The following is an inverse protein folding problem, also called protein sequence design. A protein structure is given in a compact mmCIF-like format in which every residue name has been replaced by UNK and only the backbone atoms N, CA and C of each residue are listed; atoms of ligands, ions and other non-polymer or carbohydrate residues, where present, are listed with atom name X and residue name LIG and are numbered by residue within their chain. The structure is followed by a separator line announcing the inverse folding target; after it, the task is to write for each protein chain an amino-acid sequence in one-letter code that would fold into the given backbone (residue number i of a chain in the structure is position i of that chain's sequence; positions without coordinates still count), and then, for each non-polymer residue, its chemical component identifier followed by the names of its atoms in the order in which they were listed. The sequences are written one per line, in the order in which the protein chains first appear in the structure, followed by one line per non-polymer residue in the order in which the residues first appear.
data_IF_143898607609
#
_entry.id   IF_143898607609
#
_cell.length_a   1.000
_cell.length_b   1.000
_cell.length_c   1.000
_cell.angle_alpha   90.00
_cell.angle_beta   90.00
_cell.angle_gamma   90.00
#
_symmetry.space_group_name_H-M   'P 1'
#
loop_
_entity.id
_entity.type
_entity.pdbx_description
1 polymer ?
#
# COMPACT_ATOMS: atom_id res chain seq x y z
N UNK A 1 18.47 -24.89 -17.99
CA UNK A 1 18.75 -24.41 -16.73
C UNK A 1 17.42 -23.65 -16.18
N UNK A 2 16.89 -24.20 -15.19
CA UNK A 2 15.73 -23.38 -14.77
C UNK A 2 16.21 -22.29 -13.94
N UNK A 3 15.92 -20.81 -14.22
CA UNK A 3 15.76 -19.73 -14.17
C UNK A 3 15.40 -20.11 -12.37
N UNK A 4 17.14 -19.59 -11.47
CA UNK A 4 16.69 -19.58 -10.30
C UNK A 4 16.66 -17.88 -9.73
N UNK A 5 15.08 -18.28 -9.29
CA UNK A 5 14.56 -16.44 -8.60
C UNK A 5 15.47 -16.32 -7.35
N UNK A 6 16.26 -15.05 -7.33
CA UNK A 6 16.46 -14.62 -6.11
C UNK A 6 15.59 -13.56 -5.89
N UNK A 7 15.44 -13.01 -4.56
CA UNK A 7 14.98 -11.86 -3.44
C UNK A 7 15.91 -11.52 -2.40
N UNK A 8 16.11 -10.14 -2.76
CA UNK A 8 16.60 -9.30 -1.78
C UNK A 8 15.92 -8.43 -1.29
N UNK A 9 16.03 -7.26 0.19
CA UNK A 9 15.10 -6.74 0.64
C UNK A 9 16.23 -5.88 1.12
N UNK A 10 15.68 -4.42 0.97
CA UNK A 10 16.26 -3.54 2.23
C UNK A 10 15.67 -3.15 3.36
N UNK A 11 15.92 -2.33 4.05
CA UNK A 11 16.04 -2.70 6.00
C UNK A 11 14.00 -1.75 5.47
N UNK A 12 13.41 -1.51 4.42
CA UNK A 12 11.56 -1.18 4.80
C UNK A 12 10.78 -1.84 5.74
N UNK A 13 10.95 -3.42 4.98
CA UNK A 13 10.20 -4.11 5.85
C UNK A 13 10.77 -5.68 5.45
N UNK A 14 12.00 -6.06 6.34
CA UNK A 14 12.32 -7.07 6.26
C UNK A 14 11.46 -8.62 6.69
N UNK A 15 10.32 -8.71 7.44
CA UNK A 15 9.52 -9.60 7.76
C UNK A 15 8.44 -9.91 6.63
N UNK A 16 7.60 -9.09 6.11
CA UNK A 16 7.69 -9.38 4.98
C UNK A 16 8.31 -9.96 3.56
N UNK A 17 9.39 -9.24 3.54
CA UNK A 17 10.05 -10.18 2.62
C UNK A 17 10.52 -11.49 2.51
N UNK A 18 10.21 -11.87 4.04
CA UNK A 18 10.76 -12.97 4.40
C UNK A 18 9.73 -13.74 4.47
N UNK A 19 8.42 -13.23 4.64
CA UNK A 19 6.81 -14.30 4.41
C UNK A 19 6.61 -14.21 3.11
N UNK A 20 6.72 -13.54 2.09
CA UNK A 20 7.47 -13.62 0.44
C UNK A 20 8.08 -14.91 0.18
N UNK A 21 9.30 -15.06 0.54
CA UNK A 21 10.27 -16.09 0.38
C UNK A 21 10.15 -17.47 0.77
N UNK A 22 8.99 -17.42 1.92
CA UNK A 22 8.70 -18.54 2.85
C UNK A 22 7.43 -19.13 1.79
N UNK A 23 6.65 -17.92 1.40
CA UNK A 23 5.72 -18.61 0.28
C UNK A 23 6.12 -19.29 -1.02
N UNK A 24 7.24 -18.77 -1.71
CA UNK A 24 7.74 -19.43 -1.82
C UNK A 24 8.36 -20.68 -2.43
N UNK A 25 8.68 -20.99 -1.27
CA UNK A 25 9.44 -22.17 -0.92
C UNK A 25 11.15 -21.63 -1.55
N UNK A 26 11.58 -20.39 -1.00
CA UNK A 26 13.39 -19.84 -1.41
C UNK A 26 13.64 -18.98 -0.04
N UNK A 27 14.83 -19.07 0.15
CA UNK A 27 15.51 -18.71 0.85
C UNK A 27 16.20 -16.66 0.43
N UNK A 28 15.73 -16.10 1.44
CA UNK A 28 16.19 -14.40 1.17
C UNK A 28 17.42 -14.53 0.96
N UNK A 29 18.03 -13.68 -0.68
CA UNK A 29 19.01 -13.61 -0.79
C UNK A 29 20.22 -12.84 -0.01
N UNK A 30 20.96 -13.29 0.09
CA UNK A 30 22.64 -12.36 0.89
C UNK A 30 22.83 -11.41 0.72
N UNK A 31 22.46 -10.39 1.18
CA UNK A 31 22.54 -9.21 1.30
C UNK A 31 22.92 -7.76 2.52
N UNK A 32 23.48 -7.37 2.38
CA UNK A 32 24.07 -6.48 3.79
C UNK A 32 23.84 -5.04 3.21
N UNK A 33 22.79 -3.98 3.67
CA UNK A 33 22.14 -2.70 3.62
C UNK A 33 22.70 -2.20 4.99
N UNK A 34 23.05 -1.72 4.98
CA UNK A 34 23.74 -0.48 6.05
C UNK A 34 24.04 1.08 6.26
N UNK A 35 24.22 1.37 6.74
CA UNK A 35 24.84 3.35 6.84
C UNK A 35 25.77 3.48 7.53
N UNK A 36 26.86 4.31 7.03
CA UNK A 36 28.28 4.59 7.46
C UNK A 36 27.69 5.87 8.80
N UNK A 37 28.77 5.80 9.26
CA UNK A 37 28.78 6.96 10.42
C UNK A 37 28.16 8.21 10.43
N UNK A 38 28.39 8.71 8.99
CA UNK A 38 27.94 9.96 8.09
C UNK A 38 26.57 9.71 7.90
N UNK A 39 25.95 8.49 7.83
CA UNK A 39 24.18 8.08 7.17
C UNK A 39 23.80 7.81 5.85
N UNK A 40 25.63 7.64 5.10
CA UNK A 40 25.29 7.56 3.69
C UNK A 40 24.83 5.47 3.56
N UNK A 41 24.35 5.50 3.26
CA UNK A 41 24.05 4.17 2.74
C UNK A 41 24.62 3.34 2.03
N UNK A 42 25.22 2.13 2.69
CA UNK A 42 25.64 1.01 2.01
C UNK A 42 25.39 -0.55 1.62
N UNK A 43 25.60 -0.69 0.60
CA UNK A 43 24.83 -1.85 0.17
C UNK A 43 26.27 -2.73 -0.75
N UNK A 44 26.40 -4.51 -0.07
CA UNK A 44 27.17 -5.40 -0.53
C UNK A 44 26.04 -6.53 -0.69
N UNK A 45 26.40 -7.50 -1.69
CA UNK A 45 25.31 -8.24 -2.12
C UNK A 45 26.49 -9.60 -1.73
N UNK A 46 26.06 -10.80 -0.80
CA UNK A 46 26.71 -11.93 -0.23
C UNK A 46 27.07 -13.04 -1.29
N UNK A 47 25.88 -12.79 -2.33
CA UNK A 47 26.19 -13.86 -3.38
C UNK A 47 26.38 -13.24 -4.72
N UNK A 48 26.53 -14.41 -5.25
CA UNK A 48 26.96 -14.30 -7.19
C UNK A 48 25.11 -13.82 -7.58
N UNK A 49 24.83 -13.05 -8.72
CA UNK A 49 23.33 -13.17 -8.96
C UNK A 49 23.73 -12.57 -10.42
N UNK A 50 24.78 -13.08 -11.28
CA UNK A 50 25.07 -13.00 -12.40
C UNK A 50 24.31 -14.18 -13.61
N UNK A 51 23.08 -13.26 -14.44
CA UNK A 51 22.49 -14.02 -15.49
C UNK A 51 20.98 -14.53 -14.55
N UNK A 52 21.08 -13.89 -13.80
CA UNK A 52 19.58 -14.87 -12.58
C UNK A 52 18.84 -13.34 -12.63
N UNK A 53 17.41 -14.05 -12.74
CA UNK A 53 15.83 -13.17 -12.67
C UNK A 53 15.43 -12.56 -11.09
N UNK A 54 16.29 -11.48 -10.56
CA UNK A 54 16.50 -11.14 -9.36
C UNK A 54 15.13 -9.26 -9.06
N UNK A 55 14.24 -10.12 -7.72
CA UNK A 55 13.45 -9.25 -7.14
C UNK A 55 13.80 -8.60 -6.08
N UNK A 56 13.64 -7.52 -6.29
CA UNK A 56 13.97 -6.62 -4.31
C UNK A 56 12.65 -6.28 -3.90
N UNK A 57 12.22 -6.29 -2.64
CA UNK A 57 11.02 -6.24 -1.82
C UNK A 57 11.82 -4.85 -0.76
N UNK A 58 11.28 -3.78 -1.32
CA UNK A 58 11.25 -2.35 -0.28
C UNK A 58 10.08 -1.50 -0.55
N UNK A 59 9.38 -1.34 0.50
CA UNK A 59 8.59 -0.52 0.32
C UNK A 59 9.14 1.20 0.73
N UNK A 60 8.62 1.99 0.07
CA UNK A 60 9.42 3.56 -0.05
C UNK A 60 8.44 4.35 1.12
N UNK A 61 7.91 3.96 2.56
CA UNK A 61 7.57 4.31 3.26
C UNK A 61 8.68 4.91 4.03
N UNK A 62 8.40 5.49 5.85
CA UNK A 62 9.36 6.13 6.25
C UNK A 62 10.35 5.40 6.95
N UNK A 63 11.56 5.96 6.85
CA UNK A 63 11.80 6.87 6.65
C UNK A 63 11.81 6.98 4.81
N UNK A 64 11.28 7.81 4.11
CA UNK A 64 10.94 7.83 3.05
C UNK A 64 12.46 7.97 1.86
N UNK A 65 13.06 8.65 2.35
CA UNK A 65 14.25 9.16 1.54
C UNK A 65 15.28 8.21 1.93
N UNK A 66 15.57 7.68 2.83
CA UNK A 66 16.40 6.67 3.23
C UNK A 66 15.86 5.00 2.62
N UNK A 67 14.78 4.91 2.69
CA UNK A 67 14.38 3.65 2.12
C UNK A 67 14.40 3.63 0.51
N UNK A 68 13.92 4.86 -0.15
CA UNK A 68 14.20 5.18 -1.67
C UNK A 68 15.69 4.64 -2.22
N UNK A 69 16.80 5.41 -0.81
CA UNK A 69 18.32 5.31 -1.76
C UNK A 69 18.87 4.14 -1.02
N UNK A 70 17.84 2.84 -0.73
CA UNK A 70 18.08 2.00 -0.01
C UNK A 70 17.98 1.00 -1.17
N UNK A 71 16.55 1.20 -1.99
CA UNK A 71 15.93 0.43 -3.03
C UNK A 71 17.23 1.05 -4.24
N UNK A 72 17.39 2.22 -5.16
CA UNK A 72 18.10 2.62 -5.86
C UNK A 72 19.28 1.88 -6.01
N UNK A 73 20.23 2.23 -4.44
CA UNK A 73 21.50 1.50 -4.44
C UNK A 73 21.53 0.30 -4.72
N UNK A 74 20.53 -0.34 -3.59
CA UNK A 74 20.50 -1.95 -3.91
C UNK A 74 20.11 -2.54 -5.51
N UNK A 75 19.14 -1.86 -6.51
CA UNK A 75 19.29 -1.96 -7.80
C UNK A 75 20.60 -1.55 -8.61
N UNK A 76 21.20 -0.79 -8.17
CA UNK A 76 22.52 -0.52 -8.95
C UNK A 76 22.99 -1.49 -9.10
N UNK A 77 23.51 -2.10 -7.25
CA UNK A 77 24.39 -2.69 -7.01
C UNK A 77 24.17 -4.40 -7.81
N UNK A 78 22.69 -4.57 -7.73
CA UNK A 78 22.18 -5.86 -8.58
C UNK A 78 22.60 -5.59 -9.88
N UNK A 79 22.30 -4.85 -10.83
CA UNK A 79 22.39 -3.89 -12.51
C UNK A 79 24.07 -4.35 -12.07
N UNK A 80 25.20 -3.77 -11.62
CA UNK A 80 26.47 -4.29 -11.90
C UNK A 80 27.05 -5.43 -12.01
N UNK A 81 26.36 -6.35 -10.72
CA UNK A 81 26.29 -7.59 -10.70
C UNK A 81 26.01 -8.17 -11.72
N UNK A 82 25.42 -7.69 -13.15
CA UNK A 82 25.15 -8.59 -14.32
C UNK A 82 24.14 -9.23 -13.95
N UNK A 83 22.91 -8.86 -12.99
CA UNK A 83 21.47 -9.31 -12.82
C UNK A 83 20.71 -9.11 -14.50
N UNK A 84 20.06 -10.37 -14.76
CA UNK A 84 19.44 -10.50 -15.99
C UNK A 84 18.27 -9.51 -16.30
N UNK A 85 17.63 -9.92 -15.13
CA UNK A 85 16.45 -8.70 -14.78
C UNK A 85 16.15 -8.80 -13.66
N UNK A 86 15.79 -7.06 -13.54
CA UNK A 86 15.37 -7.09 -11.56
C UNK A 86 14.01 -6.38 -11.73
N UNK A 87 13.29 -6.79 -10.74
CA UNK A 87 11.89 -6.21 -10.77
C UNK A 87 11.61 -5.48 -9.63
N UNK A 88 11.50 -4.18 -9.13
CA UNK A 88 11.39 -3.82 -7.71
C UNK A 88 9.68 -3.90 -7.21
N UNK A 89 9.84 -4.65 -6.25
CA UNK A 89 8.77 -5.09 -5.54
C UNK A 89 8.45 -3.69 -4.27
N UNK A 90 7.32 -2.78 -4.93
CA UNK A 90 7.69 -2.04 -3.83
C UNK A 90 6.21 -1.72 -3.68
N UNK A 91 5.41 -3.06 -2.49
CA UNK A 91 4.68 -2.77 -1.76
C UNK A 91 3.52 -1.41 -1.08
N UNK A 92 4.25 -0.61 -0.46
CA UNK A 92 4.02 0.94 -0.92
C UNK A 92 4.70 1.98 -1.62
N UNK A 93 4.29 2.67 -2.51
CA UNK A 93 4.93 3.84 -3.38
C UNK A 93 4.83 4.85 -2.72
N UNK A 94 5.70 5.05 -1.86
CA UNK A 94 6.59 6.47 -1.05
C UNK A 94 6.13 7.80 -2.34
N UNK A 95 5.62 9.01 -1.95
CA UNK A 95 5.65 10.17 -3.16
C UNK A 95 4.38 9.76 -3.95
N UNK A 96 3.62 8.45 -3.66
CA UNK A 96 2.66 8.58 -4.63
C UNK A 96 1.69 9.61 -4.48
N UNK A 97 1.55 10.65 -3.79
CA UNK A 97 0.48 11.25 -3.26
C UNK A 97 0.68 12.75 -4.23
N UNK A 98 2.02 12.88 -4.82
CA UNK A 98 2.79 14.24 -5.36
C UNK A 98 2.64 13.45 -6.92
N UNK A 99 1.49 13.19 -7.70
CA UNK A 99 1.08 12.79 -9.27
C UNK A 99 1.09 14.09 -10.10
N UNK A 100 0.51 15.02 -9.69
CA UNK A 100 0.32 16.02 -10.57
C UNK A 100 0.30 17.57 -9.72
N UNK A 101 0.88 18.80 -10.48
CA UNK A 101 0.72 19.77 -10.24
C UNK A 101 -0.63 20.78 -10.23
N UNK A 102 -0.66 20.58 -8.18
CA UNK A 102 -2.51 21.22 -7.83
C UNK A 102 -1.62 22.37 -8.13
N UNK A 103 -0.63 22.90 -7.45
CA UNK A 103 -0.26 24.81 -7.82
C UNK A 103 0.81 24.65 -8.43
N UNK A 104 0.94 26.31 -9.36
CA UNK A 104 2.26 26.46 -10.14
C UNK A 104 3.57 25.81 -9.14
N UNK A 105 4.51 25.56 -10.14
CA UNK A 105 6.29 25.71 -9.45
C UNK A 105 6.00 24.72 -8.18
N UNK A 106 4.76 23.32 -8.23
CA UNK A 106 5.35 22.04 -7.51
C UNK A 106 5.96 20.70 -8.61
N UNK A 107 6.38 20.17 -7.71
CA UNK A 107 7.51 18.66 -8.60
C UNK A 107 6.10 18.28 -8.70
N UNK A 108 6.43 17.19 -9.57
CA UNK A 108 5.50 15.61 -9.49
C UNK A 108 6.59 14.99 -8.89
N UNK A 109 6.99 14.63 -7.81
CA UNK A 109 7.72 13.93 -7.62
C UNK A 109 7.40 12.01 -7.38
N UNK A 110 6.21 11.73 -7.83
CA UNK A 110 6.21 10.44 -8.18
C UNK A 110 6.57 10.12 -9.38
N UNK A 111 6.87 10.75 -10.28
CA UNK A 111 7.69 10.90 -11.93
C UNK A 111 9.00 10.91 -11.30
N UNK A 112 9.73 11.80 -10.66
CA UNK A 112 10.88 11.89 -10.20
C UNK A 112 11.26 10.51 -9.82
N UNK A 113 10.50 9.70 -9.45
CA UNK A 113 10.69 8.61 -8.47
C UNK A 113 10.53 7.21 -9.63
N UNK A 114 10.28 7.84 -10.24
CA UNK A 114 9.70 6.62 -11.38
C UNK A 114 11.35 6.71 -12.44
N UNK A 115 11.26 7.63 -11.90
CA UNK A 115 12.45 7.59 -13.30
C UNK A 115 13.82 7.51 -12.90
N UNK A 116 14.00 7.75 -11.27
CA UNK A 116 15.39 7.04 -10.85
C UNK A 116 15.31 5.76 -10.78
N UNK A 117 14.16 4.59 -10.04
CA UNK A 117 13.80 3.52 -9.88
C UNK A 117 14.19 3.04 -11.30
N UNK A 118 13.93 3.50 -12.37
CA UNK A 118 14.45 2.97 -14.34
C UNK A 118 15.61 3.40 -14.10
N UNK A 119 16.18 4.57 -13.78
CA UNK A 119 17.47 4.69 -14.31
C UNK A 119 18.23 4.44 -13.45
N UNK A 120 18.43 3.42 -12.47
CA UNK A 120 18.74 2.69 -11.37
C UNK A 120 18.88 1.13 -11.66
N UNK A 121 18.03 0.68 -12.46
CA UNK A 121 18.29 -0.26 -13.03
C UNK A 121 17.09 -1.27 -13.21
N UNK A 122 15.83 -0.98 -12.34
CA UNK A 122 14.43 -1.67 -12.45
C UNK A 122 14.17 -2.13 -13.66
N UNK A 123 14.13 -3.25 -14.15
CA UNK A 123 13.39 -3.61 -15.55
C UNK A 123 11.94 -3.57 -15.43
N UNK A 124 10.96 -3.75 -14.12
CA UNK A 124 10.06 -4.42 -14.21
C UNK A 124 9.48 -3.71 -12.60
N UNK A 125 8.55 -3.07 -12.57
CA UNK A 125 8.30 -2.61 -11.06
C UNK A 125 6.69 -3.57 -10.45
N UNK A 126 6.96 -3.69 -9.30
CA UNK A 126 5.48 -4.39 -9.10
C UNK A 126 5.13 -3.88 -7.66
N UNK A 127 3.80 -3.37 -7.39
CA UNK A 127 2.96 -2.51 -6.79
C UNK A 127 2.32 -2.62 -6.22
N UNK A 128 1.54 -2.54 -5.02
CA UNK A 128 -0.32 -2.74 -4.65
C UNK A 128 -0.67 -1.46 -4.61
N UNK A 129 -1.85 -1.29 -5.08
CA UNK A 129 -2.42 -0.03 -4.61
C UNK A 129 -2.16 1.23 -4.81
N UNK A 130 -1.47 1.39 -5.97
CA UNK A 130 -0.85 3.19 -6.13
C UNK A 130 -2.06 3.71 -5.96
N UNK A 131 -1.70 4.97 -5.52
CA UNK A 131 -2.42 6.11 -5.04
C UNK A 131 -3.31 6.96 -6.23
N UNK A 132 -2.63 6.72 -7.10
CA UNK A 132 -2.83 7.25 -8.59
C UNK A 132 -2.63 6.04 -9.72
N UNK A 133 -3.93 5.63 -10.29
CA UNK A 133 -3.53 4.58 -11.44
C UNK A 133 -2.90 4.99 -12.62
N UNK A 134 -2.89 6.16 -12.71
CA UNK A 134 -2.02 6.60 -13.92
C UNK A 134 -0.31 6.80 -13.35
N UNK A 135 0.12 6.47 -12.26
CA UNK A 135 1.54 6.00 -11.63
C UNK A 135 2.07 5.42 -12.90
N UNK A 136 1.37 4.24 -13.18
CA UNK A 136 2.16 3.57 -14.06
C UNK A 136 2.43 3.92 -15.58
N UNK A 137 1.57 4.73 -15.56
CA UNK A 137 2.15 5.82 -17.16
C UNK A 137 3.38 6.29 -16.91
N UNK A 138 3.57 6.88 -15.50
CA UNK A 138 5.30 7.48 -15.52
C UNK A 138 6.55 6.51 -15.74
N UNK A 139 5.98 5.18 -15.54
CA UNK A 139 7.28 4.45 -15.94
C UNK A 139 7.42 4.10 -17.01
N UNK A 140 8.49 4.26 -17.94
CA UNK A 140 8.92 3.05 -18.89
C UNK A 140 8.89 2.01 -19.64
N UNK A 141 8.78 1.23 -18.60
CA UNK A 141 8.79 -0.05 -17.97
C UNK A 141 8.00 -0.57 -17.54
N UNK A 142 7.95 -2.20 -17.76
CA UNK A 142 6.37 -2.71 -17.04
C UNK A 142 6.31 -2.87 -15.85
N UNK A 143 4.73 -2.25 -15.43
CA UNK A 143 4.00 -1.96 -14.11
C UNK A 143 3.27 -2.76 -13.92
N UNK A 144 3.44 -3.88 -12.99
CA UNK A 144 2.29 -4.56 -12.15
C UNK A 144 1.41 -3.86 -11.02
N UNK A 145 0.40 -3.54 -11.28
CA UNK A 145 -0.16 -2.77 -9.65
C UNK A 145 -1.39 -3.70 -9.17
N UNK A 146 -0.69 -4.26 -8.49
CA UNK A 146 -1.90 -4.84 -7.78
C UNK A 146 -2.90 -4.42 -7.03
N UNK A 147 -4.22 -5.15 -6.25
CA UNK A 147 -5.18 -4.33 -5.76
C UNK A 147 -5.04 -5.54 -4.30
N UNK A 148 -4.93 -4.77 -3.32
CA UNK A 148 -5.24 -5.55 -1.70
C UNK A 148 -6.81 -6.03 -1.52
N UNK A 149 -7.45 -5.04 -2.38
CA UNK A 149 -8.67 -5.80 -2.27
C UNK A 149 -9.28 -6.42 -1.93
N UNK A 150 -8.80 -7.69 -2.67
CA UNK A 150 -9.34 -9.52 -2.42
C UNK A 150 -9.18 -9.82 -0.57
N UNK A 151 -7.53 -9.87 -0.33
CA UNK A 151 -7.26 -9.98 0.94
C UNK A 151 -7.99 -8.61 2.41
N UNK A 152 -8.07 -7.44 1.24
CA UNK A 152 -9.14 -6.48 2.91
C UNK A 152 -10.53 -7.29 2.47
N UNK A 153 -11.23 -7.63 1.54
CA UNK A 153 -12.71 -7.83 1.41
C UNK A 153 -12.62 -9.16 2.82
N UNK A 154 -11.94 -10.20 2.43
CA UNK A 154 -11.58 -11.87 2.84
C UNK A 154 -11.86 -11.25 4.77
N UNK A 155 -10.81 -10.29 5.12
CA UNK A 155 -10.85 -10.32 6.26
C UNK A 155 -11.99 -9.14 7.09
N UNK A 156 -12.43 -7.93 6.40
CA UNK A 156 -13.79 -7.47 6.68
C UNK A 156 -15.30 -8.44 6.49
N UNK A 157 -15.24 -9.18 5.48
CA UNK A 157 -16.16 -9.99 5.36
C UNK A 157 -16.16 -10.91 7.01
N UNK A 158 -15.42 -11.41 8.04
CA UNK A 158 -14.82 -12.45 9.12
C UNK A 158 -16.12 -11.25 10.39
N UNK A 159 -15.38 -10.00 10.19
CA UNK A 159 -15.74 -9.31 10.78
C UNK A 159 -17.72 -8.62 10.63
N UNK A 160 -17.94 -9.33 9.72
CA UNK A 160 -19.63 -8.29 9.62
C UNK A 160 -20.53 -9.22 10.07
N UNK A 161 -21.18 -8.70 10.48
CA UNK A 161 -22.18 -9.84 11.20
C UNK A 161 -23.07 -10.63 9.49
N UNK A 162 -23.69 -12.12 10.07
CA UNK A 162 -24.34 -12.13 9.23
C UNK A 162 -25.47 -11.60 8.93
N UNK A 163 -25.78 -11.03 7.42
CA UNK A 163 -27.29 -11.06 7.20
C UNK A 163 -27.80 -9.03 7.60
N UNK A 164 -26.46 -8.26 7.97
CA UNK A 164 -26.33 -6.82 7.94
C UNK A 164 -26.45 -6.58 7.10
N UNK A 165 -27.29 -5.11 6.55
CA UNK A 165 -27.04 -4.48 5.58
C UNK A 165 -25.81 -3.57 5.40
N UNK A 166 -24.88 -3.55 4.39
CA UNK A 166 -23.67 -2.70 4.93
C UNK A 166 -23.87 -2.23 3.23
N UNK A 167 -23.09 -0.62 4.13
CA UNK A 167 -22.62 0.23 3.31
C UNK A 167 -20.96 0.33 3.16
N UNK A 168 -21.05 0.57 2.08
CA UNK A 168 -19.34 0.85 1.66
C UNK A 168 -19.27 2.44 1.48
N UNK A 169 -18.14 2.99 1.92
CA UNK A 169 -18.18 4.61 2.34
C UNK A 169 -16.65 5.31 1.33
N UNK A 170 -16.99 6.12 0.69
CA UNK A 170 -15.92 6.11 -0.04
C UNK A 170 -15.42 7.73 1.19
N UNK A 171 -14.47 8.21 1.88
CA UNK A 171 -13.62 9.14 2.44
C UNK A 171 -13.70 10.28 1.92
N UNK A 172 -13.66 10.58 0.47
CA UNK A 172 -13.66 11.72 -1.03
C UNK A 172 -13.87 11.36 -1.81
N UNK A 173 -14.05 12.18 -2.97
CA UNK A 173 -14.55 11.88 -4.31
C UNK A 173 -13.26 11.16 -5.36
N UNK A 174 -11.97 11.08 -4.47
CA UNK A 174 -10.70 10.52 -5.50
C UNK A 174 -11.14 8.62 -4.92
N UNK A 175 -11.59 8.16 -4.07
CA UNK A 175 -11.69 7.22 -3.65
C UNK A 175 -12.78 6.22 -3.90
N UNK A 176 -14.19 7.27 -4.52
CA UNK A 176 -15.21 6.32 -5.11
C UNK A 176 -15.31 5.21 -6.62
N UNK A 177 -14.19 5.24 -7.19
CA UNK A 177 -14.35 3.80 -7.58
C UNK A 177 -13.58 2.64 -6.63
N UNK A 178 -12.88 2.94 -5.69
CA UNK A 178 -12.30 2.07 -5.23
C UNK A 178 -13.56 1.11 -4.25
N UNK A 179 -14.16 1.95 -3.58
CA UNK A 179 -15.43 2.38 -2.71
C UNK A 179 -16.61 1.41 -3.82
N UNK A 180 -16.59 2.16 -5.25
CA UNK A 180 -17.71 0.74 -5.80
C UNK A 180 -17.45 -0.11 -5.91
N UNK A 181 -16.30 -0.30 -6.57
CA UNK A 181 -15.47 -1.55 -6.63
C UNK A 181 -15.57 -2.69 -5.01
N UNK A 182 -15.26 -2.22 -4.16
CA UNK A 182 -15.57 -2.85 -2.91
C UNK A 182 -16.94 -3.23 -2.76
N UNK A 183 -17.70 -2.28 -2.70
CA UNK A 183 -19.49 -2.43 -2.61
C UNK A 183 -19.75 -3.55 -3.36
N UNK A 184 -19.60 -3.44 -5.07
CA UNK A 184 -19.85 -4.35 -5.82
C UNK A 184 -19.64 -5.89 -5.03
N UNK A 185 -18.70 -5.91 -4.62
CA UNK A 185 -17.99 -7.67 -4.14
C UNK A 185 -18.46 -7.84 -2.67
N UNK A 186 -19.07 -6.86 -1.45
CA UNK A 186 -19.45 -7.18 -0.54
C UNK A 186 -21.50 -7.33 -0.79
N UNK A 187 -22.08 -7.27 -1.95
CA UNK A 187 -22.98 -6.71 -2.18
C UNK A 187 -23.76 -5.81 -1.28
N UNK A 188 -23.09 -4.45 -1.19
CA UNK A 188 -23.47 -3.73 -0.31
C UNK A 188 -24.09 -2.39 -1.47
N UNK A 189 -24.27 -1.48 -0.63
CA UNK A 189 -24.31 -0.32 -1.24
C UNK A 189 -23.43 1.25 -1.15
N UNK A 190 -23.41 1.61 -1.18
CA UNK A 190 -22.33 2.77 -2.31
C UNK A 190 -22.64 4.15 -1.18
N UNK A 191 -21.77 4.88 -0.26
CA UNK A 191 -21.96 6.01 0.08
C UNK A 191 -20.78 6.89 -0.29
N UNK A 192 -21.09 8.39 -0.47
CA UNK A 192 -19.81 9.19 -0.46
C UNK A 192 -19.71 10.06 0.73
N UNK A 193 -18.46 10.47 1.09
CA UNK A 193 -18.42 11.79 1.86
C UNK A 193 -17.98 12.60 1.16
N UNK A 194 -19.23 13.84 1.19
CA UNK A 194 -18.51 15.48 0.39
C UNK A 194 -17.87 16.54 1.37
N UNK A 195 -16.99 16.21 1.46
CA UNK A 195 -16.08 17.16 2.32
C UNK A 195 -16.62 18.58 1.41
N UNK A 196 -17.19 19.43 2.40
CA UNK A 196 -17.71 21.01 1.90
C UNK A 196 -16.66 22.38 2.84
N UNK A 197 -16.14 23.03 1.84
CA UNK A 197 -15.30 24.09 2.70
C UNK A 197 -16.12 25.18 2.39
N UNK A 198 -17.29 25.52 3.19
CA UNK A 198 -17.93 26.65 3.13
C UNK A 198 -17.25 28.27 2.71
N UNK A 199 -16.28 27.94 3.45
CA UNK A 199 -15.06 29.27 3.19
C UNK A 199 -13.91 29.01 4.11
N UNK A 200 -12.86 29.16 3.89
CA UNK A 200 -11.26 29.54 4.42
C UNK A 200 -11.82 29.83 5.90
N UNK A 201 -11.04 28.88 6.67
CA UNK A 201 -11.29 28.78 8.20
C UNK A 201 -12.41 28.86 8.87
N UNK A 202 -13.52 28.06 8.13
CA UNK A 202 -14.19 27.73 8.73
C UNK A 202 -14.45 26.14 8.57
N UNK A 203 -15.18 25.65 9.95
CA UNK A 203 -14.98 24.03 10.30
C UNK A 203 -15.44 23.52 8.87
N UNK A 204 -15.21 22.24 8.63
CA UNK A 204 -15.30 21.52 7.04
C UNK A 204 -16.65 20.66 7.95
N UNK A 205 -17.84 21.02 7.27
CA UNK A 205 -18.93 20.40 6.98
C UNK A 205 -18.88 19.11 6.55
N UNK A 206 -18.82 18.07 6.83
CA UNK A 206 -18.91 16.28 6.30
C UNK A 206 -20.15 16.02 5.82
N UNK A 207 -20.98 15.66 5.01
CA UNK A 207 -21.83 15.23 4.53
C UNK A 207 -21.81 13.47 3.54
N UNK A 208 -22.59 13.04 3.85
CA UNK A 208 -22.91 11.74 3.48
C UNK A 208 -23.63 11.64 2.84
N UNK A 209 -23.87 11.04 1.27
CA UNK A 209 -24.22 11.54 -0.16
C UNK A 209 -24.88 9.71 -0.17
N UNK A 210 -25.68 8.70 0.42
CA UNK A 210 -26.11 7.65 0.17
C UNK A 210 -26.68 7.20 1.95
N UNK A 211 -27.11 5.69 1.72
CA UNK A 211 -27.40 6.18 3.07
C UNK A 211 -27.05 4.85 4.13
N UNK A 212 -26.90 5.26 4.98
CA UNK A 212 -25.99 4.61 6.04
C UNK A 212 -26.63 4.05 7.36
N UNK A 213 -28.08 4.42 6.98
CA UNK A 213 -29.25 4.38 8.45
C UNK A 213 -29.54 3.05 8.62
N UNK A 214 -28.72 2.63 10.21
CA UNK A 214 -29.34 1.21 10.39
C UNK A 214 -28.58 0.13 9.84
N UNK A 215 -27.16 0.48 9.37
CA UNK A 215 -26.39 -0.50 8.56
C UNK A 215 -24.74 0.04 8.71
N UNK A 216 -24.14 -1.33 8.64
CA UNK A 216 -22.61 -1.74 8.74
C UNK A 216 -22.34 -0.93 7.80
N UNK A 217 -21.12 0.25 8.24
CA UNK A 217 -20.53 0.86 7.58
C UNK A 217 -18.88 0.57 7.27
N UNK A 218 -18.43 0.64 6.25
CA UNK A 218 -17.34 0.00 6.07
C UNK A 218 -16.82 1.34 5.12
N UNK A 219 -15.84 1.87 6.16
CA UNK A 219 -15.01 3.11 4.69
C UNK A 219 -13.82 2.50 4.30
N UNK A 220 -13.58 2.84 2.73
CA UNK A 220 -12.50 1.84 2.40
C UNK A 220 -11.53 2.97 1.34
N UNK A 221 -9.85 3.05 1.80
CA UNK A 221 -9.11 4.23 0.94
C UNK A 221 -7.95 3.46 1.28
N UNK A 222 -7.13 4.33 -0.17
CA UNK A 222 -5.53 3.31 -0.15
C UNK A 222 -4.98 3.78 0.88
N UNK A 223 -5.09 4.78 1.81
CA UNK A 223 -4.05 4.99 2.77
C UNK A 223 -4.35 6.01 4.13
N UNK A 224 -4.10 5.51 5.39
CA UNK A 224 -4.58 6.36 6.34
C UNK A 224 -2.82 6.84 6.71
N UNK A 225 -2.99 7.98 6.46
CA UNK A 225 -1.93 8.89 7.05
C UNK A 225 -1.84 9.20 8.71
N UNK A 226 -2.57 10.58 8.53
CA UNK A 226 -2.70 10.98 10.02
C UNK A 226 -4.10 10.71 10.49
N UNK A 227 -4.91 9.69 10.23
CA UNK A 227 -6.07 9.37 10.71
C UNK A 227 -7.22 10.45 10.47
N UNK A 228 -6.89 11.94 10.37
CA UNK A 228 -8.07 13.10 10.95
C UNK A 228 -9.18 12.30 9.62
N UNK A 229 -8.95 12.38 8.39
CA UNK A 229 -10.12 12.42 7.50
C UNK A 229 -11.00 11.03 7.76
N UNK A 230 -10.28 10.11 7.83
CA UNK A 230 -11.41 8.73 8.58
C UNK A 230 -11.89 8.88 9.99
N UNK A 231 -11.29 9.35 10.88
CA UNK A 231 -12.17 9.32 12.13
C UNK A 231 -13.61 10.58 11.79
N UNK A 232 -12.98 12.00 10.89
CA UNK A 232 -14.15 12.76 11.13
C UNK A 232 -14.97 12.18 10.31
N UNK A 233 -14.81 11.18 8.85
CA UNK A 233 -16.11 10.43 8.32
C UNK A 233 -16.32 9.52 8.74
N UNK A 234 -16.12 8.40 9.71
CA UNK A 234 -16.27 7.93 11.22
C UNK A 234 -17.63 8.38 11.45
N UNK A 235 -17.32 9.57 12.30
CA UNK A 235 -18.37 10.80 13.30
C UNK A 235 -19.59 11.08 12.08
N UNK A 236 -19.20 11.31 10.84
CA UNK A 236 -20.45 11.95 10.00
C UNK A 236 -21.50 10.24 9.98
N UNK A 237 -20.03 9.32 10.02
CA UNK A 237 -21.34 8.14 9.10
C UNK A 237 -22.35 7.35 10.53
N UNK A 238 -21.64 7.71 12.11
CA UNK A 238 -22.50 7.64 13.29
C UNK A 238 -23.37 8.76 13.10
N UNK A 239 -23.36 9.94 12.64
CA UNK A 239 -24.46 10.85 12.92
C UNK A 239 -25.30 10.73 12.17
N UNK A 240 -24.74 9.79 11.03
CA UNK A 240 -25.87 9.43 10.22
C UNK A 240 -26.51 8.06 10.70
N UNK A 241 -26.43 7.77 11.27
CA UNK A 241 -27.78 6.45 11.92
C UNK A 241 -27.02 5.26 11.93
N UNK A 242 -25.66 5.20 11.56
CA UNK A 242 -25.05 4.16 11.31
C UNK A 242 -24.92 3.60 12.85
N UNK A 243 -24.84 1.45 12.68
CA UNK A 243 -24.91 1.09 13.82
C UNK A 243 -23.34 0.67 14.20
N UNK A 244 -22.54 0.41 13.31
CA UNK A 244 -21.05 0.27 13.38
C UNK A 244 -20.38 0.76 12.46
N UNK A 245 -19.25 1.55 12.38
CA UNK A 245 -18.31 2.31 11.36
C UNK A 245 -17.23 1.45 11.25
N UNK A 246 -16.39 0.49 10.68
CA UNK A 246 -15.16 0.35 10.23
C UNK A 246 -14.52 0.85 9.06
N UNK A 247 -13.21 0.04 8.89
CA UNK A 247 -12.46 0.93 7.54
C UNK A 247 -11.29 0.06 7.25
N UNK A 248 -11.35 -0.26 6.10
CA UNK A 248 -10.38 -1.24 5.27
C UNK A 248 -9.44 -0.43 4.29
N UNK A 249 -8.45 -0.54 4.56
CA UNK A 249 -7.05 0.57 4.24
C UNK A 249 -6.07 -0.19 3.47
N UNK A 250 -5.57 0.12 2.10
CA UNK A 250 -4.53 -0.78 1.96
C UNK A 250 -3.31 -0.67 2.65
N UNK A 251 -3.00 0.88 3.11
CA UNK A 251 -0.93 1.14 3.16
C UNK A 251 -1.54 2.18 4.54
N UNK A 252 -1.03 1.19 5.85
CA UNK A 252 -1.25 1.88 6.97
C UNK A 252 -0.01 2.99 7.12
N UNK A 253 0.10 3.95 6.75
CA UNK A 253 1.28 4.85 6.93
C UNK A 253 0.99 5.60 8.41
N UNK A 254 -0.18 5.43 9.44
CA UNK A 254 -0.45 6.15 10.66
C UNK A 254 0.51 6.74 11.19
N UNK A 255 1.16 8.12 10.46
CA UNK A 255 1.86 9.11 10.96
C UNK A 255 1.61 10.17 12.41
N UNK A 256 2.34 10.66 12.64
CA UNK A 256 2.21 10.92 14.50
C UNK A 256 0.73 10.57 15.19
N UNK A 257 -0.20 11.30 15.27
CA UNK A 257 -0.90 10.93 16.12
C UNK A 257 -2.45 10.20 16.12
N UNK A 258 -1.97 9.41 14.75
CA UNK A 258 -2.83 8.31 14.00
C UNK A 258 -3.23 7.33 14.84
N UNK A 259 -2.61 7.06 15.66
CA UNK A 259 -2.96 5.45 16.11
C UNK A 259 -4.33 6.08 17.30
N UNK A 260 -3.23 7.20 18.07
CA UNK A 260 -3.93 7.40 19.55
C UNK A 260 -5.61 7.85 19.00
N UNK A 261 -5.77 8.64 17.69
CA UNK A 261 -6.99 9.08 17.06
C UNK A 261 -7.90 7.94 16.92
N UNK A 262 -7.28 7.00 16.35
CA UNK A 262 -8.17 5.58 15.73
C UNK A 262 -8.75 5.22 16.78
N UNK A 263 -7.43 5.10 18.04
CA UNK A 263 -8.35 4.40 19.28
C UNK A 263 -9.35 5.27 20.15
N UNK A 264 -9.66 6.90 20.50
CA UNK A 264 -10.33 7.48 20.58
C UNK A 264 -11.71 8.02 19.82
N UNK A 265 -11.58 7.58 18.86
CA UNK A 265 -13.19 7.84 17.47
C UNK A 265 -13.87 6.89 17.84
N UNK A 266 -14.98 6.91 16.79
CA UNK A 266 -16.40 6.06 16.82
C UNK A 266 -15.76 4.71 15.48
N UNK A 267 -14.86 4.38 15.50
CA UNK A 267 -14.13 3.04 14.36
C UNK A 267 -14.25 2.26 15.55
N UNK A 268 -14.88 0.69 14.75
CA UNK A 268 -15.06 -0.09 15.80
C UNK A 268 -13.88 -0.84 15.44
N UNK A 269 -13.46 -1.01 14.53
CA UNK A 269 -11.80 -1.98 13.40
C UNK A 269 -11.96 -1.25 12.58
N UNK A 270 -10.37 -1.23 12.31
CA UNK A 270 -9.85 -0.70 11.09
C UNK A 270 -8.99 -1.96 10.50
N UNK A 271 -9.26 -2.39 9.44
CA UNK A 271 -8.08 -3.56 8.57
C UNK A 271 -7.14 -3.06 7.75
N UNK A 272 -6.21 -3.12 8.12
CA UNK A 272 -4.80 -2.94 7.30
C UNK A 272 -4.47 -4.30 6.62
N UNK A 273 -3.13 -3.63 5.59
CA UNK A 273 -2.01 -5.09 4.95
C UNK A 273 -1.10 -4.48 5.75
N UNK A 274 -0.06 -5.36 5.60
CA UNK A 274 1.04 -5.50 5.95
C UNK A 274 2.05 -4.71 4.99
N UNK A 275 1.77 -3.98 4.61
CA UNK A 275 2.46 -2.99 3.15
C UNK A 275 3.66 -2.49 4.13
N UNK A 276 3.33 -1.63 4.94
CA UNK A 276 4.57 -0.75 6.12
C UNK A 276 4.01 -1.59 7.34
N UNK A 277 5.63 -1.63 7.76
CA UNK A 277 5.65 -2.32 9.43
C UNK A 277 5.18 -1.19 10.21
N UNK A 278 4.31 -2.15 10.81
CA UNK A 278 3.28 -1.24 12.00
C UNK A 278 4.62 -0.61 13.34
N UNK A 279 3.88 0.47 13.65
CA UNK A 279 4.67 0.89 14.67
C UNK A 279 4.18 0.04 16.32
N UNK A 280 5.22 0.14 16.84
CA UNK A 280 4.82 -0.54 18.22
C UNK A 280 3.30 -0.36 18.71
N UNK A 281 2.53 0.50 18.30
CA UNK A 281 1.91 1.06 19.36
C UNK A 281 0.13 0.87 18.46
N UNK A 282 0.74 0.69 17.17
CA UNK A 282 -0.64 0.36 16.45
C UNK A 282 -0.70 -1.49 16.85
N UNK A 283 0.61 -2.17 16.67
CA UNK A 283 0.88 -3.68 16.72
C UNK A 283 0.41 -3.85 18.41
N UNK A 284 -0.16 -3.20 19.38
CA UNK A 284 -0.70 -3.75 20.34
C UNK A 284 -1.89 -3.55 20.36
N UNK A 285 -2.25 -2.53 20.06
CA UNK A 285 -4.19 -1.59 19.59
C UNK A 285 -5.09 -2.92 18.79
N UNK A 286 -5.98 -2.96 19.66
CA UNK A 286 -7.17 -4.04 19.05
C UNK A 286 -7.66 -3.52 18.39
N UNK A 287 -7.95 -2.00 17.73
CA UNK A 287 -8.21 -1.33 17.40
C UNK A 287 -8.05 -1.72 15.43
N UNK A 288 -6.82 -2.34 15.53
CA UNK A 288 -6.19 -2.64 14.05
C UNK A 288 -6.68 -4.58 13.67
N UNK A 289 -6.99 -4.79 12.37
CA UNK A 289 -6.85 -5.95 12.03
C UNK A 289 -5.69 -6.05 11.10
N UNK A 290 -5.19 -6.82 11.44
CA UNK A 290 -3.77 -6.55 10.21
C UNK A 290 -3.51 -7.86 9.39
N UNK A 291 -4.03 -7.91 7.90
CA UNK A 291 -3.92 -9.01 6.90
C UNK A 291 -2.87 -8.82 5.93
N UNK A 292 -2.24 -9.58 5.97
CA UNK A 292 -0.86 -10.24 4.96
C UNK A 292 -1.03 -9.77 3.43
N UNK A 293 -0.60 -9.37 2.69
CA UNK A 293 -0.57 -9.38 1.38
C UNK A 293 0.31 -10.09 0.54
N UNK A 294 1.42 -10.88 1.48
CA UNK A 294 2.33 -11.54 1.33
C UNK A 294 2.44 -12.83 0.46
N UNK A 295 1.29 -13.65 0.35
CA UNK A 295 1.25 -14.52 -0.45
C UNK A 295 0.81 -13.61 -1.91
N UNK A 296 -0.39 -12.44 -1.91
CA UNK A 296 -0.45 -12.34 -3.03
C UNK A 296 0.86 -11.59 -4.00
N UNK A 297 1.77 -10.97 -3.06
CA UNK A 297 2.89 -10.57 -4.09
C UNK A 297 3.78 -11.52 -4.50
N UNK A 298 3.98 -12.55 -3.13
CA UNK A 298 4.41 -14.24 -4.04
C UNK A 298 4.09 -14.45 -5.17
N UNK A 299 2.59 -14.63 -5.11
CA UNK A 299 2.21 -15.59 -6.41
C UNK A 299 2.37 -14.60 -7.87
N UNK A 300 2.53 -12.86 -7.38
CA UNK A 300 2.75 -12.31 -8.53
C UNK A 300 4.18 -12.17 -8.90
N UNK A 301 5.06 -12.63 -7.98
CA UNK A 301 6.81 -13.17 -8.37
C UNK A 301 6.54 -14.19 -9.05
N UNK A 302 5.85 -15.41 -8.52
CA UNK A 302 5.69 -16.72 -9.39
C UNK A 302 5.34 -15.90 -10.67
N UNK A 303 4.48 -15.87 -11.23
CA UNK A 303 3.52 -15.24 -11.85
C UNK A 303 5.00 -14.88 -13.12
N UNK A 304 5.23 -13.36 -12.66
CA UNK A 304 6.04 -12.59 -13.37
C UNK A 304 7.57 -13.43 -13.76
N UNK A 305 8.16 -14.62 -12.68
CA UNK A 305 9.28 -15.68 -13.31
C UNK A 305 9.13 -16.18 -13.95
N UNK A 306 7.95 -16.83 -14.13
CA UNK A 306 7.81 -18.04 -15.09
C UNK A 306 6.37 -17.58 -16.22
N UNK A 307 6.94 -16.45 -16.43
CA UNK A 307 6.19 -15.68 -17.58
C UNK A 307 4.58 -15.81 -17.84
N UNK A 308 4.04 -16.75 -16.85
CA UNK A 308 2.68 -16.14 -16.92
C UNK A 308 2.00 -14.62 -16.22
N UNK A 309 0.48 -15.24 -16.99
CA UNK A 309 -0.73 -13.89 -16.61
C UNK A 309 -0.67 -13.76 -15.05
N UNK A 310 -0.24 -12.53 -14.96
CA UNK A 310 -0.79 -11.73 -13.64
C UNK A 310 -1.85 -11.25 -13.49
N UNK A 311 -2.66 -10.94 -14.51
CA UNK A 311 -4.31 -10.70 -15.05
C UNK A 311 -5.37 -10.91 -14.19
N UNK A 312 -4.91 -12.79 -13.38
CA UNK A 312 -5.92 -13.29 -13.02
C UNK A 312 -5.82 -13.14 -11.65
N UNK A 313 -5.14 -12.48 -11.28
CA UNK A 313 -4.60 -11.97 -9.66
C UNK A 313 -5.66 -10.55 -9.29
N UNK A 314 -5.81 -10.21 -10.85
CA UNK A 314 -6.68 -8.65 -10.38
C UNK A 314 -8.71 -8.65 -10.63
N UNK A 315 -8.60 -8.84 -9.21
CA UNK A 315 -10.28 -9.10 -8.93
C UNK A 315 -11.01 -8.34 -9.19
#
# INVERSE_FOLDING_TARGET
MTRTVKIFTGNANARMAQAICDYLDVELGQAEVKHFSDGETSVELGENVRGMDVFVIQSTCAPANTNIMELLILLDTLRRASAKRITAVIPYYGYGRQDRKVKPRSPITAKLMADLITTAGASRVLCLDLHAGQIQGFFNIPVDNLFAMPVLLDEVRKLIPVGEPVTVISPDAGGVERARAFAKRLNAELAIADKRREKPNVAEVMRIVGDVKDRTAVIVDDIVDTAGSLTKTARAVMEGGATRVMAAISHPVLSGQAVKEIEESLLDKVVITDTIPLRPEAETSERFAVTTVSPLLGEAIRRIHNEESVSSLFV
#
